data_IF_326821109087
#
_entry.id   IF_326821109087
#
_cell.length_a   1.000
_cell.length_b   1.000
_cell.length_c   1.000
_cell.angle_alpha   90.00
_cell.angle_beta   90.00
_cell.angle_gamma   90.00
#
_symmetry.space_group_name_H-M   'P 1'
#
loop_
_entity.id
_entity.type
_entity.pdbx_description
1 polymer ?
#
# COMPACT_ATOMS: atom_id res chain seq x y z
N UNK A 1 13.22 -15.57 -9.74
CA UNK A 1 14.35 -16.66 -8.62
C UNK A 1 13.09 -16.66 -7.21
N UNK A 2 12.57 -17.83 -6.72
CA UNK A 2 12.09 -18.09 -5.36
C UNK A 2 13.29 -18.54 -4.02
N UNK A 3 14.42 -18.34 -4.66
CA UNK A 3 15.28 -18.56 -3.61
C UNK A 3 16.45 -17.44 -3.60
N UNK A 4 17.29 -17.70 -2.72
CA UNK A 4 18.71 -16.90 -2.86
C UNK A 4 19.20 -18.14 -3.69
N UNK A 5 19.79 -17.49 -4.58
CA UNK A 5 20.67 -18.77 -5.50
C UNK A 5 22.40 -17.90 -5.78
N UNK A 6 23.25 -18.81 -5.51
CA UNK A 6 24.64 -18.52 -5.15
C UNK A 6 25.40 -18.83 -6.83
N UNK A 7 26.14 -17.98 -7.27
CA UNK A 7 26.33 -17.35 -8.67
C UNK A 7 27.97 -18.12 -8.88
N UNK A 8 28.63 -19.00 -9.56
CA UNK A 8 29.57 -19.71 -9.13
C UNK A 8 30.38 -19.28 -10.71
N UNK A 9 31.67 -19.27 -10.49
CA UNK A 9 32.77 -19.28 -12.14
C UNK A 9 32.28 -20.59 -12.64
N UNK A 10 32.12 -21.96 -12.54
CA UNK A 10 32.01 -23.12 -13.20
C UNK A 10 30.64 -23.86 -12.61
N UNK A 11 30.34 -24.33 -13.40
CA UNK A 11 28.90 -25.15 -13.04
C UNK A 11 29.19 -26.69 -11.92
N UNK A 12 30.12 -26.10 -10.85
CA UNK A 12 30.46 -27.01 -9.68
C UNK A 12 30.16 -25.76 -8.39
N UNK A 13 29.67 -26.47 -7.60
CA UNK A 13 29.44 -25.99 -5.97
C UNK A 13 31.03 -25.81 -5.69
N UNK A 14 31.86 -26.50 -6.04
CA UNK A 14 33.61 -26.00 -5.14
C UNK A 14 34.27 -25.55 -5.80
N UNK A 15 33.64 -24.49 -6.99
CA UNK A 15 33.83 -23.63 -7.89
C UNK A 15 33.90 -22.29 -7.12
N UNK A 16 34.95 -20.96 -7.07
CA UNK A 16 34.72 -19.52 -6.46
C UNK A 16 33.11 -19.44 -6.84
N UNK A 17 33.13 -18.47 -5.71
CA UNK A 17 31.68 -18.08 -5.27
C UNK A 17 31.62 -16.35 -6.02
N UNK A 18 30.98 -16.13 -7.15
CA UNK A 18 31.15 -14.44 -7.41
C UNK A 18 30.15 -13.50 -6.84
N UNK A 19 29.11 -14.19 -6.18
CA UNK A 19 28.17 -13.45 -5.61
C UNK A 19 26.65 -14.41 -5.26
N UNK A 20 25.61 -13.53 -4.88
CA UNK A 20 24.31 -14.83 -4.56
C UNK A 20 23.06 -13.22 -4.98
N UNK A 21 22.32 -14.31 -5.86
CA UNK A 21 20.83 -13.80 -6.26
C UNK A 21 19.19 -13.43 -5.47
N UNK A 22 19.33 -12.84 -5.35
CA UNK A 22 18.30 -12.54 -4.03
C UNK A 22 16.98 -13.01 -4.70
N UNK A 23 15.71 -13.93 -3.55
CA UNK A 23 14.25 -14.04 -3.92
C UNK A 23 13.65 -12.33 -5.10
N UNK A 24 12.87 -13.29 -5.71
CA UNK A 24 12.36 -11.73 -6.72
C UNK A 24 13.21 -11.75 -7.99
N UNK A 25 14.45 -11.65 -7.89
CA UNK A 25 15.44 -11.32 -8.72
C UNK A 25 14.85 -12.20 -10.31
N UNK A 26 15.20 -10.98 -11.19
CA UNK A 26 15.50 -11.73 -12.59
C UNK A 26 17.01 -11.96 -13.09
N UNK A 27 16.94 -13.20 -13.84
CA UNK A 27 18.51 -14.02 -14.41
C UNK A 27 18.04 -14.11 -15.56
N UNK A 28 18.95 -13.30 -16.67
CA UNK A 28 19.00 -13.65 -18.17
C UNK A 28 19.78 -14.92 -18.45
N UNK A 29 19.05 -16.05 -18.88
CA UNK A 29 19.94 -16.89 -19.09
C UNK A 29 20.46 -17.31 -20.29
N UNK A 30 21.60 -17.63 -20.46
CA UNK A 30 22.80 -17.79 -21.26
C UNK A 30 23.14 -18.90 -22.10
N UNK A 31 23.26 -19.78 -20.83
CA UNK A 31 23.49 -21.22 -21.48
C UNK A 31 22.71 -22.26 -20.43
N UNK A 32 22.65 -23.46 -20.87
CA UNK A 32 22.14 -24.66 -20.18
C UNK A 32 23.51 -25.90 -19.94
N UNK A 33 23.78 -26.70 -18.82
CA UNK A 33 24.63 -27.62 -18.47
C UNK A 33 23.93 -28.46 -17.69
N UNK A 34 23.09 -29.42 -17.57
CA UNK A 34 22.72 -30.32 -16.75
C UNK A 34 21.54 -29.39 -15.90
N UNK A 35 21.78 -29.76 -14.38
CA UNK A 35 21.68 -28.77 -13.55
C UNK A 35 21.76 -27.48 -13.09
N UNK A 36 22.67 -26.84 -13.89
CA UNK A 36 23.06 -25.75 -13.65
C UNK A 36 22.38 -24.72 -15.48
N UNK A 37 22.65 -23.26 -14.92
CA UNK A 37 21.90 -22.45 -16.07
C UNK A 37 23.62 -21.46 -15.84
N UNK A 38 23.66 -21.31 -16.48
CA UNK A 38 24.55 -20.01 -17.06
C UNK A 38 23.90 -18.15 -16.97
N UNK A 39 23.92 -17.51 -16.04
CA UNK A 39 23.30 -16.40 -16.16
C UNK A 39 24.32 -15.55 -15.70
N UNK A 40 23.32 -14.66 -16.72
CA UNK A 40 23.68 -12.41 -16.28
C UNK A 40 22.61 -12.35 -15.32
N UNK A 41 22.97 -11.35 -14.18
CA UNK A 41 22.02 -11.32 -13.19
C UNK A 41 22.61 -9.61 -12.64
N UNK A 42 21.85 -9.01 -12.56
CA UNK A 42 22.14 -7.52 -12.06
C UNK A 42 21.64 -7.53 -10.67
N UNK A 43 23.26 -7.90 -9.76
CA UNK A 43 22.96 -7.53 -8.29
C UNK A 43 23.50 -5.87 -7.88
N UNK A 44 22.61 -5.55 -7.90
CA UNK A 44 21.94 -4.34 -7.49
C UNK A 44 22.24 -3.20 -8.69
N UNK A 45 22.45 -1.45 -8.93
CA UNK A 45 22.18 -0.99 -9.90
C UNK A 45 23.88 -0.58 -11.29
N UNK A 46 24.52 -1.30 -10.53
CA UNK A 46 25.92 -1.14 -11.27
C UNK A 46 26.48 -2.30 -11.49
N UNK A 47 26.10 -3.42 -10.98
CA UNK A 47 26.75 -4.69 -11.41
C UNK A 47 26.41 -5.74 -11.60
N UNK A 48 26.62 -5.80 -13.01
CA UNK A 48 26.07 -7.09 -13.74
C UNK A 48 27.14 -8.15 -13.40
N UNK A 49 26.81 -9.45 -12.82
CA UNK A 49 27.65 -10.48 -12.98
C UNK A 49 26.95 -11.96 -14.12
N UNK A 50 27.88 -12.83 -14.61
CA UNK A 50 27.73 -13.75 -15.36
C UNK A 50 28.54 -14.80 -15.18
N UNK A 51 27.42 -15.85 -14.82
CA UNK A 51 28.23 -17.33 -13.88
C UNK A 51 27.13 -18.31 -13.74
N UNK A 52 27.65 -18.82 -12.75
CA UNK A 52 26.26 -20.55 -13.19
C UNK A 52 25.40 -20.31 -11.48
N UNK A 53 24.60 -20.61 -11.85
CA UNK A 53 23.55 -21.17 -10.75
C UNK A 53 22.75 -22.61 -10.95
N UNK A 54 22.79 -23.21 -9.76
CA UNK A 54 21.99 -24.35 -9.63
C UNK A 54 20.40 -23.98 -10.54
N UNK A 55 19.88 -25.00 -10.94
CA UNK A 55 18.31 -24.70 -11.44
C UNK A 55 17.55 -25.18 -10.69
N UNK A 56 17.84 -24.84 -9.27
CA UNK A 56 17.40 -24.80 -8.03
C UNK A 56 16.21 -23.80 -7.81
N UNK A 57 15.28 -23.34 -8.10
CA UNK A 57 13.85 -22.17 -7.85
C UNK A 57 14.10 -21.59 -8.33
N UNK A 58 14.16 -21.71 -9.73
CA UNK A 58 14.76 -20.88 -10.72
C UNK A 58 12.94 -20.66 -11.94
N UNK A 59 12.20 -20.04 -11.80
CA UNK A 59 10.54 -19.88 -12.14
C UNK A 59 10.77 -19.44 -13.56
N UNK A 60 10.36 -20.38 -14.97
CA UNK A 60 10.68 -19.66 -16.17
C UNK A 60 9.03 -19.44 -17.09
N UNK A 61 8.77 -18.70 -17.55
CA UNK A 61 7.25 -18.92 -18.55
C UNK A 61 6.91 -19.82 -19.00
N UNK A 62 7.91 -20.99 -19.14
CA UNK A 62 7.27 -22.19 -18.99
C UNK A 62 6.98 -22.96 -17.68
N UNK A 63 7.14 -22.39 -16.73
CA UNK A 63 7.19 -23.28 -15.33
C UNK A 63 5.60 -23.61 -14.69
N UNK A 64 5.45 -25.01 -15.30
CA UNK A 64 3.92 -25.35 -14.58
C UNK A 64 3.37 -24.36 -13.56
N UNK A 65 2.12 -23.49 -13.81
CA UNK A 65 1.68 -22.87 -12.50
C UNK A 65 2.81 -22.28 -12.01
N UNK A 66 4.06 -21.47 -12.74
CA UNK A 66 5.06 -20.39 -12.23
C UNK A 66 4.54 -19.25 -11.88
N UNK A 67 3.14 -18.68 -12.11
CA UNK A 67 2.44 -17.89 -11.33
C UNK A 67 2.26 -17.94 -9.92
N UNK A 68 1.44 -18.94 -9.48
CA UNK A 68 0.79 -19.46 -8.13
C UNK A 68 2.33 -19.79 -7.17
N UNK A 69 3.08 -20.21 -8.03
CA UNK A 69 4.79 -20.40 -7.05
C UNK A 69 5.68 -19.31 -6.41
N UNK A 70 5.34 -18.28 -7.75
CA UNK A 70 5.79 -17.17 -7.59
C UNK A 70 5.06 -16.32 -5.95
N UNK A 71 3.86 -16.15 -6.32
CA UNK A 71 2.38 -15.76 -5.39
C UNK A 71 2.63 -16.05 -3.94
N UNK A 72 2.62 -17.32 -3.73
CA UNK A 72 3.30 -18.40 -2.58
C UNK A 72 4.40 -17.74 -1.97
N UNK A 73 5.92 -18.06 -3.04
CA UNK A 73 6.67 -17.91 -1.69
C UNK A 73 6.66 -16.00 -2.00
N UNK A 74 5.67 -15.25 -2.14
CA UNK A 74 5.90 -13.91 -2.13
C UNK A 74 4.89 -13.73 -0.91
N UNK A 75 3.75 -14.48 -0.87
CA UNK A 75 3.05 -14.65 0.24
C UNK A 75 3.58 -14.71 1.95
N UNK A 76 4.88 -15.94 1.51
CA UNK A 76 5.37 -16.36 3.03
C UNK A 76 6.58 -15.45 3.02
N UNK A 77 7.11 -14.75 1.73
CA UNK A 77 7.82 -13.47 2.17
C UNK A 77 7.47 -12.29 3.05
N UNK A 78 5.84 -12.03 2.87
CA UNK A 78 5.15 -11.00 3.42
C UNK A 78 5.04 -11.48 5.14
N UNK A 79 4.44 -12.97 4.98
CA UNK A 79 4.34 -13.36 6.45
C UNK A 79 5.71 -13.20 7.31
N UNK A 80 6.83 -13.63 6.49
CA UNK A 80 7.89 -13.45 7.47
C UNK A 80 8.41 -12.00 7.68
N UNK A 81 8.12 -11.21 7.02
CA UNK A 81 8.24 -9.53 6.86
C UNK A 81 7.53 -9.55 8.52
N UNK A 82 6.45 -9.80 8.29
CA UNK A 82 5.08 -8.95 9.82
C UNK A 82 5.63 -10.06 11.32
N UNK A 83 6.68 -10.46 10.91
CA UNK A 83 7.04 -11.42 12.41
C UNK A 83 8.20 -10.72 12.84
N UNK A 84 8.50 -10.83 13.98
CA UNK A 84 8.93 -9.92 15.29
C UNK A 84 10.64 -10.54 14.86
N UNK A 85 10.94 -11.60 14.19
CA UNK A 85 12.30 -12.22 14.46
C UNK A 85 12.01 -12.76 13.04
N UNK A 86 11.70 -12.34 11.96
CA UNK A 86 11.31 -12.63 10.63
C UNK A 86 12.86 -12.74 10.02
N UNK A 87 12.29 -12.72 8.28
CA UNK A 87 13.84 -12.88 7.96
C UNK A 87 14.20 -11.24 7.48
N UNK A 88 15.64 -11.19 7.12
CA UNK A 88 15.79 -9.52 7.18
C UNK A 88 15.38 -9.46 5.21
N UNK A 89 15.03 -8.17 5.21
CA UNK A 89 14.73 -7.69 3.99
C UNK A 89 13.46 -8.55 3.14
N UNK A 90 12.89 -9.30 3.74
CA UNK A 90 11.26 -10.71 3.57
C UNK A 90 10.53 -9.56 2.80
N UNK A 91 10.24 -8.08 3.05
CA UNK A 91 9.23 -7.13 2.61
C UNK A 91 9.84 -6.53 0.73
N UNK A 92 11.34 -6.51 1.45
CA UNK A 92 11.49 -6.47 -0.53
C UNK A 92 11.79 -7.58 -1.15
N UNK A 93 11.68 -8.93 -0.69
CA UNK A 93 11.57 -10.04 -1.82
C UNK A 93 10.49 -10.20 -1.79
N UNK A 94 9.40 -9.81 -0.72
CA UNK A 94 7.67 -10.03 -1.23
C UNK A 94 7.50 -8.83 -2.39
N UNK A 95 7.42 -7.72 -2.23
CA UNK A 95 7.50 -7.07 -3.25
C UNK A 95 8.39 -7.35 -5.10
N UNK A 96 9.36 -7.67 -4.44
CA UNK A 96 9.86 -8.53 -6.05
C UNK A 96 9.18 -9.61 -6.45
N UNK A 97 8.98 -10.58 -5.54
CA UNK A 97 8.28 -11.56 -5.94
C UNK A 97 6.56 -11.41 -6.56
N UNK A 98 5.74 -10.39 -6.02
CA UNK A 98 4.75 -9.95 -6.24
C UNK A 98 4.70 -9.27 -7.48
N UNK A 99 5.30 -8.31 -7.95
CA UNK A 99 6.02 -7.67 -9.02
C UNK A 99 6.17 -8.89 -10.32
N UNK A 100 6.79 -9.83 -9.81
CA UNK A 100 7.47 -10.99 -11.26
C UNK A 100 6.07 -11.36 -11.52
N UNK A 101 5.01 -11.79 -10.75
CA UNK A 101 3.82 -12.32 -11.22
C UNK A 101 3.38 -11.35 -12.35
N UNK A 102 3.12 -10.49 -12.13
CA UNK A 102 2.26 -9.12 -12.99
C UNK A 102 3.45 -9.33 -14.03
N UNK A 103 4.55 -9.52 -13.79
CA UNK A 103 5.40 -9.03 -14.92
C UNK A 103 5.46 -9.91 -16.23
N UNK A 104 5.78 -11.59 -15.46
CA UNK A 104 5.97 -12.75 -16.15
C UNK A 104 4.35 -13.72 -16.10
N UNK A 105 3.41 -12.97 -15.75
CA UNK A 105 2.06 -13.67 -16.08
C UNK A 105 1.27 -12.89 -15.94
N UNK A 106 0.73 -12.20 -16.95
CA UNK A 106 0.16 -11.20 -16.52
C UNK A 106 -1.60 -11.39 -16.87
N UNK A 107 -1.63 -12.86 -18.22
CA UNK A 107 -2.84 -13.00 -17.76
C UNK A 107 -3.24 -14.21 -17.12
N UNK A 108 -2.40 -14.26 -15.43
CA UNK A 108 -3.01 -14.63 -14.22
C UNK A 108 -3.91 -14.35 -13.97
N UNK A 109 -5.17 -15.04 -13.54
CA UNK A 109 -6.15 -14.36 -12.77
C UNK A 109 -4.84 -13.84 -10.82
N UNK A 110 -4.14 -13.99 -10.89
CA UNK A 110 -3.61 -13.39 -9.40
C UNK A 110 -2.63 -12.34 -9.94
N UNK A 111 -2.61 -11.90 -11.19
CA UNK A 111 -1.73 -10.72 -11.74
C UNK A 111 -2.19 -9.29 -10.94
N UNK A 112 -3.40 -8.91 -11.30
CA UNK A 112 -4.39 -7.55 -10.16
C UNK A 112 -3.57 -7.88 -9.20
N UNK A 113 -3.83 -9.08 -7.86
CA UNK A 113 -3.46 -9.03 -6.64
C UNK A 113 -2.37 -9.10 -6.54
N UNK A 114 -1.49 -9.70 -7.44
CA UNK A 114 0.62 -9.23 -7.18
C UNK A 114 0.77 -8.04 -7.26
N UNK A 115 0.22 -7.34 -8.46
CA UNK A 115 1.00 -6.01 -8.54
C UNK A 115 0.08 -4.92 -7.49
N UNK A 116 -1.11 -4.96 -6.84
CA UNK A 116 -1.27 -4.04 -6.08
C UNK A 116 -0.82 -4.63 -4.85
N UNK A 117 -0.38 -5.72 -4.38
CA UNK A 117 0.25 -6.01 -3.03
C UNK A 117 1.49 -5.43 -3.27
N UNK A 118 2.41 -5.83 -4.61
CA UNK A 118 3.35 -5.37 -4.60
C UNK A 118 3.77 -3.92 -4.52
N UNK A 119 2.65 -3.02 -4.87
CA UNK A 119 2.98 -1.74 -5.20
C UNK A 119 2.21 -0.98 -3.60
N UNK A 120 1.66 -2.01 -2.57
CA UNK A 120 1.21 -1.63 -1.24
C UNK A 120 2.37 -1.68 -0.37
N UNK A 121 2.86 -2.81 -0.58
CA UNK A 121 4.36 -2.81 0.14
C UNK A 121 5.10 -1.46 -0.16
N UNK A 122 5.93 -1.42 -1.37
CA UNK A 122 6.53 -0.35 -1.74
C UNK A 122 5.79 1.08 -0.82
N UNK A 123 4.56 1.37 -1.19
CA UNK A 123 3.89 2.46 -0.04
C UNK A 123 3.84 2.46 1.32
N UNK A 124 3.82 1.04 1.66
CA UNK A 124 3.99 1.29 3.13
C UNK A 124 5.60 1.58 3.54
N UNK A 125 6.71 0.87 2.90
CA UNK A 125 7.80 1.29 3.07
C UNK A 125 8.31 2.63 3.03
N UNK A 126 7.91 3.21 1.76
CA UNK A 126 7.81 4.80 1.23
C UNK A 126 7.29 5.65 2.58
N UNK A 127 5.86 5.34 3.37
CA UNK A 127 5.00 5.78 3.94
C UNK A 127 5.70 5.92 5.42
N UNK A 128 6.54 5.42 5.99
CA UNK A 128 7.37 4.85 7.20
C UNK A 128 8.82 6.07 7.30
N UNK A 129 9.49 5.87 5.92
CA UNK A 129 10.37 6.82 5.70
C UNK A 129 10.09 8.48 5.73
N UNK A 130 9.09 8.75 4.80
CA UNK A 130 8.52 10.29 4.47
C UNK A 130 8.00 10.59 5.42
N UNK A 131 6.84 9.56 6.68
CA UNK A 131 6.18 10.46 7.63
C UNK A 131 7.51 10.74 8.86
N UNK A 132 8.46 9.97 8.86
CA UNK A 132 9.59 10.23 9.91
C UNK A 132 10.65 11.75 9.53
N UNK A 133 10.67 12.62 8.58
CA UNK A 133 11.11 13.44 7.88
C UNK A 133 10.37 15.14 8.42
N UNK A 134 10.51 16.20 8.41
CA UNK A 134 9.84 17.08 8.90
C UNK A 134 9.25 18.04 7.76
N UNK A 135 9.47 17.44 6.97
CA UNK A 135 7.90 17.75 5.62
C UNK A 135 6.71 17.21 5.90
N UNK A 136 6.65 16.11 6.39
CA UNK A 136 5.35 15.32 7.26
C UNK A 136 4.45 16.22 7.79
N UNK A 137 4.82 17.11 8.70
CA UNK A 137 4.11 18.19 9.62
C UNK A 137 3.75 19.14 8.64
N UNK A 138 4.47 19.39 7.68
CA UNK A 138 3.63 20.70 6.71
C UNK A 138 2.27 21.29 6.80
N UNK A 139 2.03 21.85 6.61
CA UNK A 139 0.21 22.17 6.46
C UNK A 139 -0.62 22.24 5.55
N UNK A 140 0.48 22.33 4.26
CA UNK A 140 -0.30 22.29 3.17
C UNK A 140 0.57 20.93 2.37
N UNK A 141 -0.85 20.10 1.30
CA UNK A 141 -0.10 18.81 0.99
C UNK A 141 0.72 18.84 -0.24
N UNK A 142 0.59 20.07 -0.89
CA UNK A 142 1.72 20.25 -1.71
C UNK A 142 3.11 20.82 -1.36
N UNK A 143 3.29 21.08 -0.01
CA UNK A 143 4.45 21.14 0.72
C UNK A 143 5.23 20.26 1.03
N UNK A 144 4.50 18.52 1.43
CA UNK A 144 5.04 17.40 1.86
C UNK A 144 5.59 16.87 0.96
N UNK A 145 6.43 16.08 1.27
CA UNK A 145 6.45 14.91 0.39
C UNK A 145 5.94 13.71 0.43
N UNK A 146 5.53 12.95 -0.64
CA UNK A 146 4.93 12.43 -1.17
C UNK A 146 5.72 11.04 -1.79
N UNK A 147 4.14 9.77 -1.15
CA UNK A 147 5.33 8.54 -1.71
C UNK A 147 4.71 8.72 -3.00
N UNK A 148 5.63 7.61 -3.76
CA UNK A 148 5.90 7.16 -5.43
C UNK A 148 4.38 6.51 -5.56
N UNK A 149 3.80 7.33 -6.32
CA UNK A 149 2.39 6.95 -6.97
C UNK A 149 2.53 6.06 -8.31
N UNK A 150 3.86 5.76 -8.82
CA UNK A 150 3.70 4.83 -10.37
C UNK A 150 3.27 3.63 -10.03
N UNK A 151 3.52 2.49 -9.54
CA UNK A 151 3.34 1.11 -9.23
C UNK A 151 1.39 1.30 -8.93
N UNK A 152 0.98 2.33 -7.96
CA UNK A 152 -0.70 2.40 -8.09
C UNK A 152 -1.03 2.65 -9.06
N UNK A 153 -0.83 4.23 -9.46
CA UNK A 153 -1.30 4.74 -10.86
C UNK A 153 -1.28 3.37 -12.09
N UNK A 154 -0.40 2.23 -12.05
CA UNK A 154 -0.35 1.06 -12.72
C UNK A 154 -1.42 -0.09 -12.37
N UNK A 155 -1.80 -0.34 -11.31
CA UNK A 155 -2.69 -0.87 -11.01
C UNK A 155 -3.89 -0.56 -11.51
N UNK A 156 -4.49 0.70 -10.69
CA UNK A 156 -5.67 1.27 -11.91
C UNK A 156 -5.84 1.35 -13.04
N UNK A 157 -4.82 1.86 -13.77
CA UNK A 157 -4.70 1.71 -15.09
C UNK A 157 -4.68 0.35 -15.92
N UNK A 158 -4.42 -0.66 -15.29
CA UNK A 158 -3.88 -2.33 -16.02
C UNK A 158 -5.11 -2.60 -15.41
N UNK A 159 -5.78 -2.91 -14.15
CA UNK A 159 -7.26 -3.35 -13.88
C UNK A 159 -7.93 -2.61 -13.44
N UNK A 160 -8.51 -1.85 -14.32
CA UNK A 160 -9.74 -0.90 -13.94
C UNK A 160 -10.61 -1.71 -13.61
N UNK A 161 -12.17 -1.02 -12.64
CA UNK A 161 -13.04 -1.72 -11.82
C UNK A 161 -12.83 -2.84 -10.88
N UNK A 162 -11.62 -3.57 -11.18
CA UNK A 162 -11.26 -4.61 -9.60
C UNK A 162 -11.41 -3.34 -8.42
N UNK A 163 -11.79 -4.31 -7.50
CA UNK A 163 -11.13 -4.05 -5.89
C UNK A 163 -9.78 -3.63 -5.71
N UNK A 164 -8.81 -4.25 -6.62
CA UNK A 164 -7.25 -3.72 -6.02
C UNK A 164 -6.89 -2.79 -6.69
N UNK A 165 -7.38 -1.75 -8.00
CA UNK A 165 -7.62 -0.40 -8.34
C UNK A 165 -8.40 0.27 -7.29
N UNK A 166 -9.72 -0.04 -6.78
CA UNK A 166 -9.70 0.61 -6.15
C UNK A 166 -9.21 1.22 -4.89
N UNK A 167 -8.48 0.04 -3.97
CA UNK A 167 -7.55 0.10 -3.14
C UNK A 167 -6.65 1.19 -3.24
N UNK A 168 -6.02 0.82 -4.67
CA UNK A 168 -4.91 1.67 -4.91
C UNK A 168 -5.17 3.19 -4.94
N UNK A 169 -6.24 3.08 -5.92
CA UNK A 169 -6.54 5.07 -5.68
C UNK A 169 -7.02 5.36 -3.81
N UNK A 170 -7.58 4.22 -2.78
CA UNK A 170 -7.28 4.85 -1.78
C UNK A 170 -6.22 5.11 -0.98
N UNK A 171 -5.37 4.58 -0.99
CA UNK A 171 -3.83 4.76 -1.04
C UNK A 171 -3.11 5.90 -1.40
N UNK A 172 -3.50 6.19 -2.76
CA UNK A 172 -2.99 7.60 -3.17
C UNK A 172 -3.79 8.48 -2.34
N UNK A 173 -4.89 8.90 -1.56
CA UNK A 173 -5.54 9.69 -1.09
C UNK A 173 -4.29 10.26 0.27
N UNK A 174 -3.57 9.70 0.54
CA UNK A 174 -2.67 9.78 1.50
C UNK A 174 -1.96 11.13 1.32
N UNK A 175 -1.22 11.10 -0.13
CA UNK A 175 -0.78 12.23 -0.73
C UNK A 175 -1.49 13.30 -1.01
N UNK A 176 -2.73 13.50 -0.82
CA UNK A 176 -3.61 14.47 -1.02
C UNK A 176 -3.88 15.60 0.83
N UNK A 177 -3.26 14.49 1.92
CA UNK A 177 -3.65 15.17 3.07
C UNK A 177 -2.74 15.75 3.18
N UNK A 178 -3.63 17.09 4.02
CA UNK A 178 -2.49 18.10 4.95
C UNK A 178 -1.57 16.96 5.94
N UNK A 179 -0.50 17.94 6.59
CA UNK A 179 0.16 17.29 7.53
C UNK A 179 -0.26 17.57 9.11
N UNK A 180 -0.82 19.02 9.44
CA UNK A 180 -1.59 19.50 10.49
C UNK A 180 -2.42 20.51 10.42
N UNK A 181 -3.57 20.07 10.75
CA UNK A 181 -4.49 21.17 10.56
C UNK A 181 -4.33 22.84 10.94
N UNK A 182 -3.52 22.72 12.32
CA UNK A 182 -3.31 23.71 12.94
C UNK A 182 -4.63 24.62 13.18
N UNK A 183 -5.35 24.07 13.56
CA UNK A 183 -6.86 24.67 13.70
C UNK A 183 -7.32 25.21 12.98
N UNK A 184 -7.38 25.12 11.52
CA UNK A 184 -8.10 25.78 10.39
C UNK A 184 -8.72 24.91 9.82
N UNK A 185 -9.74 25.27 9.24
CA UNK A 185 -11.55 24.57 8.82
C UNK A 185 -10.82 24.26 7.05
N UNK A 186 -9.69 24.82 6.74
CA UNK A 186 -9.43 24.53 5.04
C UNK A 186 -8.81 23.04 4.56
N UNK A 187 -8.21 22.84 5.70
CA UNK A 187 -7.43 21.16 5.59
C UNK A 187 -8.34 20.28 5.83
N UNK A 188 -9.49 19.74 6.74
CA UNK A 188 -10.28 19.31 6.86
C UNK A 188 -12.02 19.03 6.03
N UNK A 189 -11.76 20.17 6.03
CA UNK A 189 -13.27 20.36 4.59
C UNK A 189 -12.55 20.28 3.48
N UNK A 190 -11.29 19.93 2.57
CA UNK A 190 -10.56 19.87 1.44
C UNK A 190 -10.48 18.21 2.00
N UNK A 191 -10.47 17.81 3.30
CA UNK A 191 -10.07 16.23 3.06
C UNK A 191 -11.15 15.22 3.17
N UNK A 192 -11.91 16.10 3.96
CA UNK A 192 -13.42 15.75 4.03
C UNK A 192 -13.99 15.00 2.08
N UNK A 193 -14.19 15.95 2.00
CA UNK A 193 -14.29 16.13 0.00
C UNK A 193 -13.73 15.38 -0.84
N UNK A 194 -12.20 15.08 -0.10
CA UNK A 194 -11.55 13.87 -0.63
C UNK A 194 -11.98 12.27 -0.58
N UNK A 195 -12.07 11.80 0.87
CA UNK A 195 -12.95 10.76 0.46
C UNK A 195 -14.53 10.44 0.60
N UNK A 196 -15.41 11.43 0.79
CA UNK A 196 -16.69 11.77 0.02
C UNK A 196 -17.01 11.22 -1.35
N UNK A 197 -15.92 12.16 -2.03
CA UNK A 197 -15.35 11.86 -3.65
C UNK A 197 -15.39 10.47 -3.94
N UNK A 198 -14.44 9.73 -2.77
CA UNK A 198 -13.59 8.75 -3.02
C UNK A 198 -14.80 7.41 -3.13
N UNK A 199 -15.77 7.69 -1.59
CA UNK A 199 -17.17 6.94 -1.70
C UNK A 199 -18.08 6.96 -3.13
N UNK A 200 -17.91 7.91 -3.20
CA UNK A 200 -19.18 8.09 -4.67
C UNK A 200 -18.36 7.15 -5.88
N UNK A 201 -17.18 7.68 -5.80
CA UNK A 201 -16.31 7.04 -6.88
C UNK A 201 -16.07 5.60 -7.02
N UNK A 202 -15.95 4.95 -5.85
CA UNK A 202 -15.96 3.40 -5.51
C UNK A 202 -16.79 2.96 -4.98
N UNK A 203 -18.00 2.93 -5.18
CA UNK A 203 -19.28 2.73 -3.86
C UNK A 203 -18.44 1.36 -3.39
N UNK A 204 -18.41 0.09 -4.70
CA UNK A 204 -17.91 -1.30 -3.96
C UNK A 204 -16.47 -1.74 -3.65
N UNK A 205 -15.63 -0.24 -3.33
CA UNK A 205 -14.49 -0.92 -2.60
C UNK A 205 -14.27 -1.49 -1.36
N UNK A 206 -13.06 -2.51 -1.01
CA UNK A 206 -13.45 -2.71 0.37
C UNK A 206 -13.45 -1.34 1.18
N UNK A 207 -12.74 -0.29 0.67
CA UNK A 207 -12.11 0.74 1.61
C UNK A 207 -13.31 2.00 1.64
N UNK A 208 -14.28 1.53 1.42
CA UNK A 208 -15.82 2.78 1.69
C UNK A 208 -16.11 3.10 2.94
N UNK A 209 -15.94 1.66 3.95
CA UNK A 209 -15.87 1.80 5.28
C UNK A 209 -15.36 2.83 6.23
N UNK A 210 -13.64 2.88 5.72
CA UNK A 210 -12.53 3.65 6.15
C UNK A 210 -12.91 5.00 5.89
N UNK A 211 -13.69 5.01 4.15
CA UNK A 211 -13.14 6.47 4.08
C UNK A 211 -14.54 7.25 4.01
N UNK A 212 -15.89 6.31 4.15
CA UNK A 212 -16.72 6.93 5.42
C UNK A 212 -16.54 7.53 6.69
N UNK A 213 -15.89 6.44 7.60
CA UNK A 213 -15.39 7.10 8.59
C UNK A 213 -14.37 8.10 8.56
N UNK A 214 -13.45 8.18 8.04
CA UNK A 214 -12.33 8.94 7.64
C UNK A 214 -13.49 10.76 7.88
N UNK A 215 -14.31 10.79 6.40
CA UNK A 215 -14.64 11.83 5.95
C UNK A 215 -15.98 12.06 7.21
N UNK A 216 -16.39 11.16 8.09
CA UNK A 216 -17.51 11.64 9.20
C UNK A 216 -16.46 12.17 10.37
N UNK A 217 -15.57 11.88 10.44
CA UNK A 217 -14.61 11.95 11.78
C UNK A 217 -14.33 13.66 10.98
N UNK A 218 -13.46 13.69 9.99
CA UNK A 218 -13.33 15.37 9.92
C UNK A 218 -14.38 16.13 9.49
N UNK A 219 -15.45 15.53 9.08
CA UNK A 219 -16.84 16.54 9.59
C UNK A 219 -16.89 17.00 10.87
N UNK A 220 -16.51 16.03 12.12
CA UNK A 220 -17.03 16.08 13.14
C UNK A 220 -15.66 17.17 13.94
N UNK A 221 -14.84 16.99 13.45
CA UNK A 221 -13.27 17.99 13.70
C UNK A 221 -13.71 19.79 13.63
N UNK A 222 -14.50 19.62 12.18
CA UNK A 222 -15.22 20.67 11.83
C UNK A 222 -16.01 21.40 12.56
N UNK A 223 -16.83 20.84 13.22
CA UNK A 223 -17.82 21.47 14.42
C UNK A 223 -17.08 22.43 15.02
N UNK A 224 -16.14 21.99 15.63
CA UNK A 224 -15.08 23.07 16.82
C UNK A 224 -14.51 23.74 16.03
N UNK A 225 -14.03 23.81 14.68
CA UNK A 225 -12.87 24.73 14.17
C UNK A 225 -13.95 25.63 13.46
N UNK A 226 -15.25 25.19 13.18
CA UNK A 226 -15.78 26.28 12.88
C UNK A 226 -16.52 27.44 13.96
N UNK A 227 -16.67 27.21 15.03
CA UNK A 227 -17.28 27.61 16.14
C UNK A 227 -15.92 28.81 16.46
N UNK A 228 -14.77 27.93 16.66
CA UNK A 228 -13.60 29.15 16.82
C UNK A 228 -13.05 29.83 15.76
N UNK A 229 -14.13 29.98 14.58
CA UNK A 229 -13.61 30.95 13.28
C UNK A 229 -15.39 31.69 13.56
N UNK A 230 -16.26 31.61 14.52
CA UNK A 230 -17.23 32.39 14.17
C UNK A 230 -18.08 31.79 13.17
N UNK A 231 -18.38 30.86 12.81
CA UNK A 231 -18.70 30.49 11.69
C UNK A 231 -20.20 29.16 11.73
N UNK A 232 -20.92 30.07 13.03
CA UNK A 232 -22.41 28.88 13.03
C UNK A 232 -22.70 28.24 12.33
N UNK A 233 -22.88 29.08 11.18
CA UNK A 233 -23.65 27.82 10.33
C UNK A 233 -23.10 26.98 10.09
N UNK A 234 -21.69 26.87 9.71
CA UNK A 234 -20.87 25.97 8.81
C UNK A 234 -20.71 24.65 10.09
N UNK A 235 -20.32 25.44 11.03
CA UNK A 235 -20.56 24.27 12.21
C UNK A 235 -21.88 23.06 12.80
N UNK A 236 -23.14 23.73 12.33
CA UNK A 236 -24.20 22.96 12.52
C UNK A 236 -24.55 22.21 10.89
N UNK A 237 -23.88 22.75 9.74
CA UNK A 237 -23.83 21.98 8.52
C UNK A 237 -22.62 21.08 9.07
N UNK A 238 -21.95 21.16 8.97
CA UNK A 238 -20.63 20.00 9.11
C UNK A 238 -21.24 18.69 10.07
N UNK A 239 -21.77 19.05 11.13
CA UNK A 239 -22.37 18.35 12.37
C UNK A 239 -23.58 17.26 11.94
N UNK A 240 -24.66 17.81 10.77
CA UNK A 240 -25.35 16.86 10.18
C UNK A 240 -24.61 16.17 9.27
N UNK A 241 -23.76 16.64 8.23
CA UNK A 241 -23.13 15.92 7.64
C UNK A 241 -22.27 15.10 8.17
N UNK A 242 -21.39 15.46 9.35
CA UNK A 242 -20.60 14.00 10.29
C UNK A 242 -21.35 13.21 10.73
N UNK A 243 -22.56 13.07 10.96
CA UNK A 243 -23.96 12.48 11.75
C UNK A 243 -24.48 11.44 10.46
N UNK A 244 -24.70 12.18 9.18
CA UNK A 244 -25.45 11.46 8.22
C UNK A 244 -23.78 10.20 7.54
N UNK A 245 -22.76 10.40 7.07
CA UNK A 245 -21.23 9.87 7.16
C UNK A 245 -21.39 9.15 8.03
N UNK A 246 -21.74 9.00 9.28
CA UNK A 246 -21.17 7.81 10.55
C UNK A 246 -22.20 6.73 10.41
N UNK A 247 -23.79 7.13 10.11
CA UNK A 247 -24.82 6.85 10.04
C UNK A 247 -24.41 5.62 8.91
N UNK A 248 -24.01 5.77 7.73
CA UNK A 248 -24.10 5.10 6.62
C UNK A 248 -23.29 4.39 6.85
N UNK A 249 -21.98 4.66 7.56
CA UNK A 249 -20.79 3.73 8.01
C UNK A 249 -21.34 2.54 8.78
N UNK A 250 -22.23 2.85 9.75
CA UNK A 250 -22.35 2.18 11.00
C UNK A 250 -23.46 1.15 10.29
N UNK A 251 -24.14 1.89 9.52
CA UNK A 251 -25.67 1.22 9.25
C UNK A 251 -25.13 -0.38 7.96
N UNK A 252 -24.34 0.08 7.00
CA UNK A 252 -24.18 -0.60 5.81
C UNK A 252 -22.33 -1.31 6.08
N UNK A 253 -21.99 -1.10 7.16
CA UNK A 253 -21.07 -2.23 7.85
C UNK A 253 -20.41 -2.22 9.04
N UNK A 254 -21.63 -2.86 9.72
CA UNK A 254 -22.14 -3.01 11.54
C UNK A 254 -20.99 -4.16 11.96
N UNK A 255 -20.34 -4.81 11.19
CA UNK A 255 -19.31 -6.01 11.15
C UNK A 255 -17.86 -5.50 11.57
N UNK A 256 -17.89 -4.55 11.00
CA UNK A 256 -16.53 -3.61 10.64
C UNK A 256 -15.83 -2.81 12.04
N UNK A 257 -14.21 -2.93 12.29
CA UNK A 257 -13.89 -2.00 13.01
C UNK A 257 -14.46 -0.38 12.35
N UNK A 258 -14.43 -0.06 11.23
CA UNK A 258 -14.89 1.70 10.97
C UNK A 258 -16.00 1.72 11.29
N UNK A 259 -17.19 0.47 11.05
CA UNK A 259 -18.70 0.71 11.84
C UNK A 259 -18.71 0.59 13.14
N UNK A 260 -17.62 0.10 13.77
CA UNK A 260 -17.96 -0.10 15.24
C UNK A 260 -17.35 1.36 15.97
N UNK A 261 -16.17 2.03 15.04
CA UNK A 261 -15.88 3.81 14.98
C UNK A 261 -16.75 4.55 14.36
N UNK A 262 -17.53 4.14 13.46
CA UNK A 262 -18.65 4.93 13.06
C UNK A 262 -19.70 5.24 14.65
N UNK A 263 -20.45 4.12 15.16
CA UNK A 263 -20.97 4.43 16.23
C UNK A 263 -20.49 4.89 17.66
N UNK A 264 -19.60 4.94 17.25
CA UNK A 264 -18.52 5.95 19.28
C UNK A 264 -18.53 7.19 18.67
N UNK A 265 -18.30 7.49 17.21
CA UNK A 265 -18.00 8.79 17.01
C UNK A 265 -19.95 10.01 16.66
N UNK A 266 -20.86 8.61 16.20
CA UNK A 266 -21.91 9.39 16.63
C UNK A 266 -22.12 9.26 18.08
N UNK A 267 -22.21 8.86 19.22
CA UNK A 267 -22.20 9.02 20.37
C UNK A 267 -21.70 10.10 20.63
N UNK A 268 -20.24 10.67 20.67
CA UNK A 268 -19.18 11.79 21.07
C UNK A 268 -20.17 13.00 20.27
N UNK A 269 -20.39 12.87 19.01
CA UNK A 269 -21.18 13.84 18.44
C UNK A 269 -22.86 14.26 19.38
N UNK A 270 -23.59 13.20 19.63
CA UNK A 270 -24.81 13.58 20.17
C UNK A 270 -24.58 14.05 21.65
N UNK A 271 -23.38 13.95 22.24
CA UNK A 271 -23.65 14.00 23.38
C UNK A 271 -22.53 15.20 23.66
N UNK A 272 -22.35 16.05 22.89
CA UNK A 272 -21.39 17.27 22.52
C UNK A 272 -20.47 17.19 23.17
N UNK A 273 -19.50 16.05 23.02
CA UNK A 273 -17.55 15.81 23.09
C UNK A 273 -16.95 16.25 22.16
N UNK A 274 -15.94 17.15 22.05
CA UNK A 274 -15.03 17.73 20.96
C UNK A 274 -14.54 16.26 20.42
N UNK A 275 -14.48 16.33 18.97
CA UNK A 275 -13.30 15.68 18.82
C UNK A 275 -12.18 15.89 17.82
N UNK A 276 -11.76 16.93 18.13
CA UNK A 276 -10.65 17.66 17.81
C UNK A 276 -10.04 18.75 18.69
N UNK A 277 -8.80 19.31 18.78
CA UNK A 277 -8.14 20.27 20.01
C UNK A 277 -8.08 19.91 21.06
N UNK A 278 -7.64 20.58 21.89
CA UNK A 278 -7.24 20.42 23.42
C UNK A 278 -7.93 19.86 24.77
N UNK A 279 -9.54 19.83 23.96
CA UNK A 279 -10.86 19.48 24.86
C UNK A 279 -10.93 17.95 24.87
N UNK A 280 -10.31 17.27 24.41
CA UNK A 280 -10.46 15.62 24.05
C UNK A 280 -9.49 15.26 25.56
N UNK A 281 -9.50 15.56 26.84
CA UNK A 281 -9.59 15.42 27.78
C UNK A 281 -10.51 14.62 28.72
#
# INVERSE_FOLDING_TARGET
MVRVATIYVAPDTASEKLGEVDRGREVVVLDTSREWLKVEAALGEERLLTGWILDKGVVQVSTPNGDRILFGEAVDSEDQASRRRGRRCADQDALRLYYRVYDIFPSSPLAAEALYRSADIRWQLEKVDIMSRPSAHEKEAYLREGMNEELMKLVEKKYPGTKWADLAAFQRIDNKLCGDWQGSSKCPEKEADIYEKYVSEHPQSPAVAEALYDAAWRRAALIEIYKTEDQAKKSEESKAKAISLAQKASSQFPQSDWGARAERLLFLIQQGVPTYGNAQD
#
